data_IF_408637678108
#
_entry.id   IF_408637678108
#
_cell.length_a   1.000
_cell.length_b   1.000
_cell.length_c   1.000
_cell.angle_alpha   90.00
_cell.angle_beta   90.00
_cell.angle_gamma   90.00
#
_symmetry.space_group_name_H-M   'P 1'
#
loop_
_entity.id
_entity.type
_entity.pdbx_description
1 polymer ?
#
# COMPACT_ATOMS: atom_id res chain seq x y z
N UNK A 1 21.14 -54.66 -23.31
CA UNK A 1 20.45 -53.12 -23.32
C UNK A 1 19.89 -54.20 -21.86
N UNK A 2 20.03 -53.59 -20.79
CA UNK A 2 19.25 -53.78 -19.19
C UNK A 2 17.95 -53.34 -19.05
N UNK A 3 17.19 -54.17 -18.77
CA UNK A 3 15.33 -54.05 -18.53
C UNK A 3 14.92 -52.78 -17.67
N UNK A 4 16.37 -52.17 -16.96
CA UNK A 4 16.07 -50.94 -16.28
C UNK A 4 15.70 -49.21 -17.55
N UNK A 5 16.65 -49.25 -18.79
CA UNK A 5 15.55 -48.93 -19.48
C UNK A 5 14.32 -48.52 -19.94
N UNK A 6 13.66 -49.68 -19.93
CA UNK A 6 12.23 -49.70 -20.52
C UNK A 6 11.18 -49.68 -19.30
N UNK A 7 11.61 -49.24 -17.84
CA UNK A 7 10.85 -48.84 -16.97
C UNK A 7 10.49 -47.30 -16.40
N UNK A 8 10.49 -46.50 -17.32
CA UNK A 8 10.62 -44.92 -17.64
C UNK A 8 8.93 -45.02 -18.08
N UNK A 9 8.19 -45.68 -17.66
CA UNK A 9 6.36 -45.43 -18.08
C UNK A 9 6.11 -44.11 -17.20
N UNK A 10 5.52 -43.23 -17.96
CA UNK A 10 4.83 -42.14 -17.38
C UNK A 10 3.51 -42.90 -16.66
N UNK A 11 3.49 -43.29 -16.16
CA UNK A 11 2.31 -44.24 -15.10
C UNK A 11 3.19 -44.62 -13.77
N UNK A 12 4.30 -44.40 -13.68
CA UNK A 12 5.11 -45.42 -12.77
C UNK A 12 6.19 -44.04 -12.24
N UNK A 13 5.43 -42.89 -12.24
CA UNK A 13 6.27 -41.63 -11.48
C UNK A 13 6.31 -42.04 -9.94
N UNK A 14 7.33 -42.95 -9.52
CA UNK A 14 7.41 -42.80 -8.13
C UNK A 14 6.67 -41.34 -7.77
N UNK A 15 5.43 -41.30 -6.77
CA UNK A 15 4.99 -40.09 -5.57
C UNK A 15 6.15 -39.68 -5.51
N UNK A 16 6.46 -38.49 -5.86
CA UNK A 16 7.21 -37.13 -5.09
C UNK A 16 6.88 -37.58 -3.57
N UNK A 17 8.06 -38.04 -2.51
CA UNK A 17 8.05 -38.24 -1.25
C UNK A 17 6.93 -36.86 -1.00
N UNK A 18 5.82 -36.80 -0.84
CA UNK A 18 5.50 -35.47 -0.77
C UNK A 18 5.88 -35.00 1.08
N UNK A 19 6.98 -34.60 0.99
CA UNK A 19 7.75 -34.44 2.30
C UNK A 19 6.20 -33.04 3.21
N UNK A 20 5.42 -33.93 3.82
CA UNK A 20 4.71 -33.15 4.82
C UNK A 20 5.14 -32.27 5.57
N UNK A 21 6.24 -32.73 6.05
CA UNK A 21 7.15 -31.61 6.99
C UNK A 21 7.63 -30.02 5.96
N UNK A 22 7.70 -30.30 5.53
CA UNK A 22 8.20 -28.96 4.36
C UNK A 22 6.74 -28.65 4.02
N UNK A 23 5.66 -28.99 3.65
CA UNK A 23 4.29 -28.43 3.77
C UNK A 23 3.84 -27.53 4.85
N UNK A 24 4.01 -28.26 5.90
CA UNK A 24 3.43 -27.56 6.93
C UNK A 24 4.53 -26.36 7.62
N UNK A 25 5.58 -26.33 7.48
CA UNK A 25 6.66 -25.37 7.37
C UNK A 25 6.08 -24.08 6.59
N UNK A 26 6.01 -24.67 5.13
CA UNK A 26 5.55 -23.50 4.53
C UNK A 26 4.25 -22.77 4.41
N UNK A 27 3.14 -23.66 5.26
CA UNK A 27 2.05 -23.04 5.36
C UNK A 27 2.00 -22.21 6.49
N UNK A 28 2.97 -22.56 7.92
CA UNK A 28 3.26 -22.01 8.56
C UNK A 28 3.48 -20.21 8.21
N UNK A 29 4.39 -20.44 7.39
CA UNK A 29 5.24 -19.19 6.87
C UNK A 29 4.43 -18.28 5.99
N UNK A 30 3.19 -18.77 5.26
CA UNK A 30 2.33 -18.26 4.46
C UNK A 30 1.05 -17.29 5.84
N UNK A 31 0.89 -18.27 6.71
CA UNK A 31 0.04 -17.80 7.92
C UNK A 31 0.76 -16.80 8.32
N UNK A 32 1.93 -16.53 9.20
CA UNK A 32 3.33 -15.57 9.50
C UNK A 32 2.71 -14.07 8.27
N UNK A 33 2.92 -14.59 7.40
CA UNK A 33 2.98 -13.57 6.23
C UNK A 33 1.13 -13.23 6.42
N UNK A 34 0.25 -13.54 6.27
CA UNK A 34 -1.23 -13.12 6.15
C UNK A 34 -1.09 -12.21 7.34
N UNK A 35 -0.88 -12.88 8.74
CA UNK A 35 -0.84 -11.85 10.17
C UNK A 35 -0.65 -10.46 9.94
N UNK A 36 1.24 -10.25 9.26
CA UNK A 36 1.92 -9.35 9.07
C UNK A 36 1.08 -8.47 8.13
N UNK A 37 0.29 -9.10 7.38
CA UNK A 37 -0.37 -8.09 6.05
C UNK A 37 -1.64 -7.70 6.90
N UNK A 38 -2.43 -8.32 7.71
CA UNK A 38 -3.31 -7.74 8.20
C UNK A 38 -2.82 -6.67 9.28
N UNK A 39 -1.35 -6.95 10.22
CA UNK A 39 -1.11 -5.85 11.01
C UNK A 39 -1.18 -4.73 10.49
N UNK A 40 -0.22 -4.60 8.83
CA UNK A 40 -0.21 -3.46 8.32
C UNK A 40 -0.87 -2.82 7.64
N UNK A 41 -1.89 -3.53 7.80
CA UNK A 41 -3.30 -2.65 7.14
C UNK A 41 -3.67 -1.83 8.20
N UNK A 42 -3.72 -2.33 9.38
CA UNK A 42 -3.92 -1.38 10.55
C UNK A 42 -3.51 -0.18 11.01
N UNK A 43 -1.80 -0.42 10.74
CA UNK A 43 -0.85 0.83 10.87
C UNK A 43 -1.04 1.72 10.13
N UNK A 44 -1.09 1.20 8.54
CA UNK A 44 -1.37 2.16 7.56
C UNK A 44 -2.44 3.19 7.82
N UNK A 45 -3.99 2.43 7.89
CA UNK A 45 -5.31 3.14 8.27
C UNK A 45 -4.94 4.15 9.69
N UNK A 46 -4.39 4.01 10.57
CA UNK A 46 -3.63 4.59 11.47
C UNK A 46 -2.86 5.68 11.07
N UNK A 47 -1.74 5.35 9.92
CA UNK A 47 -1.06 6.29 9.52
C UNK A 47 -2.07 7.61 8.54
N UNK A 48 -2.65 7.25 7.81
CA UNK A 48 -3.66 7.93 6.89
C UNK A 48 -4.75 8.90 7.82
N UNK A 49 -5.08 8.30 9.02
CA UNK A 49 -5.94 8.93 9.71
C UNK A 49 -5.19 10.46 10.32
N UNK A 50 -3.89 9.77 10.71
CA UNK A 50 -3.56 10.87 11.67
C UNK A 50 -2.79 11.79 10.37
N UNK A 51 -2.58 11.35 9.61
CA UNK A 51 -1.76 12.32 8.15
C UNK A 51 -3.08 13.37 7.35
N UNK A 52 -4.48 12.61 7.64
CA UNK A 52 -5.56 13.61 7.31
C UNK A 52 -5.52 14.51 8.36
N UNK A 53 -5.42 14.34 9.57
CA UNK A 53 -5.83 15.31 10.82
C UNK A 53 -4.87 16.49 10.58
N UNK A 54 -3.64 15.82 10.32
CA UNK A 54 -2.18 16.35 10.47
C UNK A 54 -2.15 17.67 9.54
N UNK A 55 -2.96 17.53 8.08
CA UNK A 55 -3.52 18.10 6.70
C UNK A 55 -3.92 18.91 7.18
N UNK A 56 -5.36 18.51 7.76
CA UNK A 56 -6.49 19.59 7.74
C UNK A 56 -6.21 20.60 9.04
N UNK A 57 -4.99 20.61 9.97
CA UNK A 57 -4.33 21.65 11.10
C UNK A 57 -3.34 22.77 10.59
N UNK A 58 -3.11 21.86 9.14
CA UNK A 58 -1.81 23.26 8.69
C UNK A 58 -2.30 23.37 7.10
N UNK A 59 -3.32 23.12 6.50
CA UNK A 59 -3.55 23.50 5.23
C UNK A 59 -5.04 24.66 5.54
N UNK A 60 -4.98 25.83 5.47
CA UNK A 60 -5.91 26.80 5.20
C UNK A 60 -7.09 26.77 3.81
N UNK A 61 -7.85 26.02 4.14
CA UNK A 61 -8.92 25.86 3.35
C UNK A 61 -9.44 27.05 2.11
N UNK A 62 -9.19 28.18 3.38
CA UNK A 62 -10.12 29.48 2.98
C UNK A 62 -9.38 30.43 2.12
N UNK A 63 -8.00 29.89 1.44
CA UNK A 63 -7.36 30.47 0.62
C UNK A 63 -8.14 30.70 -0.75
N UNK A 64 -8.32 32.10 -1.01
CA UNK A 64 -9.14 31.96 -2.63
C UNK A 64 -8.70 32.91 -3.33
N UNK A 65 -8.18 32.88 -4.69
CA UNK A 65 -8.01 33.72 -5.35
C UNK A 65 -9.17 34.20 -6.04
N UNK A 66 -9.26 35.88 -6.37
CA UNK A 66 -9.88 36.77 -6.98
C UNK A 66 -9.22 37.54 -7.56
N UNK A 67 -10.24 37.61 -9.38
CA UNK A 67 -9.59 38.03 -10.58
C UNK A 67 -10.51 39.68 -10.06
N UNK A 68 -10.30 40.65 -9.97
CA UNK A 68 -10.56 42.12 -9.99
C UNK A 68 -10.61 42.50 -11.46
N UNK A 69 -10.57 42.35 -12.60
CA UNK A 69 -10.34 42.53 -13.54
C UNK A 69 -9.02 43.62 -13.54
N UNK A 70 -8.37 43.77 -12.94
CA UNK A 70 -6.88 44.43 -13.58
C UNK A 70 -5.62 43.33 -13.67
N UNK A 71 -4.78 43.72 -13.52
CA UNK A 71 -3.67 43.06 -13.70
C UNK A 71 -3.19 42.21 -12.70
N UNK A 72 -3.63 42.37 -11.69
CA UNK A 72 -2.90 41.94 -10.66
C UNK A 72 -4.28 41.07 -9.96
N UNK A 73 -3.56 39.71 -8.99
CA UNK A 73 -4.44 38.89 -8.55
C UNK A 73 -4.42 39.48 -7.03
N UNK A 74 -5.58 39.36 -6.41
CA UNK A 74 -6.36 39.20 -4.91
C UNK A 74 -6.22 37.58 -4.34
N UNK A 75 -5.22 37.65 -3.06
CA UNK A 75 -5.26 36.15 -2.69
C UNK A 75 -5.84 36.28 -1.43
N UNK A 76 -6.78 36.06 -0.93
CA UNK A 76 -7.30 36.02 0.28
C UNK A 76 -6.49 34.77 1.48
N UNK A 77 -5.59 35.08 2.13
CA UNK A 77 -5.08 34.43 3.42
C UNK A 77 -6.06 34.06 4.60
N UNK A 78 -6.59 33.38 4.86
CA UNK A 78 -7.66 32.66 5.73
C UNK A 78 -6.70 32.75 6.80
N UNK A 79 -5.48 32.50 6.88
CA UNK A 79 -4.80 32.25 7.96
C UNK A 79 -4.78 34.04 8.71
N UNK A 80 -4.49 34.70 8.03
CA UNK A 80 -4.68 36.26 8.62
C UNK A 80 -5.56 36.88 8.27
N UNK A 81 -6.53 36.55 7.32
CA UNK A 81 -7.63 37.55 7.05
C UNK A 81 -7.27 38.64 6.18
N UNK A 82 -6.03 38.74 5.73
CA UNK A 82 -5.82 40.05 5.52
C UNK A 82 -5.84 39.59 3.56
N UNK A 83 -6.61 40.61 2.44
CA UNK A 83 -6.57 40.24 1.25
C UNK A 83 -4.83 40.67 0.70
N UNK A 84 -4.11 39.96 -0.39
CA UNK A 84 -2.87 40.39 -0.35
C UNK A 84 -3.04 40.52 -2.01
N UNK A 85 -2.74 42.14 -2.54
CA UNK A 85 -2.75 42.01 -4.03
C UNK A 85 -0.94 41.42 -4.32
N UNK A 86 -1.14 40.43 -4.98
CA UNK A 86 0.26 39.85 -5.98
C UNK A 86 -0.08 40.06 -7.47
N UNK A 87 1.13 40.46 -8.03
CA UNK A 87 1.35 41.01 -9.27
C UNK A 87 1.78 39.73 -10.40
#
# INVERSE_FOLDING_TARGET
MEAHELATSSWGKHDAEVDVRALRRYQAILSRIASVGEVLVFVLLVGILAGAVWLFTQTNFENVIFYDGTDMTCVFNGKTGEIINVQ
#
